data_IF_710942939745
#
_entry.id   IF_710942939745
#
_cell.length_a   1.000
_cell.length_b   1.000
_cell.length_c   1.000
_cell.angle_alpha   90.00
_cell.angle_beta   90.00
_cell.angle_gamma   90.00
#
_symmetry.space_group_name_H-M   'P 1'
#
loop_
_entity.id
_entity.type
_entity.pdbx_description
1 polymer ?
#
# COMPACT_ATOMS: atom_id res chain seq x y z
N UNK A 1 -55.91 7.23 -1.34
CA UNK A 1 -56.01 8.55 -0.89
C UNK A 1 -55.63 8.98 0.83
N UNK A 2 -53.93 9.51 0.34
CA UNK A 2 -53.51 9.76 1.74
C UNK A 2 -52.82 11.13 0.94
N UNK A 3 -52.89 12.72 1.58
CA UNK A 3 -51.93 13.57 0.73
C UNK A 3 -50.57 13.97 1.09
N UNK A 4 -50.40 14.95 0.15
CA UNK A 4 -48.71 15.44 -0.03
C UNK A 4 -48.29 16.50 0.58
N UNK A 5 -47.17 16.49 0.59
CA UNK A 5 -46.56 17.93 1.42
C UNK A 5 -45.41 17.68 2.46
N UNK A 6 -44.68 18.26 2.66
CA UNK A 6 -43.35 18.58 1.97
C UNK A 6 -42.16 18.21 3.05
N UNK A 7 -41.00 18.12 2.01
CA UNK A 7 -39.46 18.77 2.49
C UNK A 7 -38.97 18.15 3.72
N UNK A 8 -37.93 17.23 3.29
CA UNK A 8 -36.85 17.00 4.00
C UNK A 8 -35.92 16.45 3.11
N UNK A 9 -34.78 17.43 2.81
CA UNK A 9 -33.65 17.07 2.02
C UNK A 9 -32.75 15.82 2.41
N UNK A 10 -33.24 14.49 1.67
CA UNK A 10 -32.24 13.43 1.86
C UNK A 10 -30.69 13.91 1.49
N UNK A 11 -29.78 13.95 1.96
CA UNK A 11 -28.40 14.06 1.54
C UNK A 11 -27.90 13.25 0.39
N UNK A 12 -27.67 14.16 -0.21
CA UNK A 12 -27.08 13.64 -1.58
C UNK A 12 -25.73 13.11 -1.49
N UNK A 13 -25.56 11.55 -1.48
CA UNK A 13 -24.34 10.82 -1.34
C UNK A 13 -23.52 11.27 -2.57
N UNK A 14 -24.29 12.26 -3.40
CA UNK A 14 -23.79 12.32 -4.61
C UNK A 14 -23.00 13.67 -5.27
N UNK A 15 -22.01 14.07 -3.75
CA UNK A 15 -21.30 15.65 -3.57
C UNK A 15 -20.09 15.36 -2.64
N UNK A 16 -19.45 13.95 -2.76
CA UNK A 16 -18.01 13.90 -2.30
C UNK A 16 -17.62 14.15 -4.00
N UNK A 17 -16.66 15.38 -4.15
CA UNK A 17 -15.60 15.08 -5.00
C UNK A 17 -14.87 14.23 -5.14
N UNK A 18 -14.69 13.50 -6.08
CA UNK A 18 -14.38 12.61 -6.57
C UNK A 18 -13.50 13.31 -7.41
N UNK A 19 -12.42 13.72 -7.05
CA UNK A 19 -11.40 14.61 -7.70
C UNK A 19 -11.05 13.47 -9.25
N UNK A 20 -11.39 14.26 -10.32
CA UNK A 20 -11.36 14.08 -11.65
C UNK A 20 -9.42 13.72 -11.78
N UNK A 21 -9.88 11.67 -12.01
CA UNK A 21 -8.95 10.99 -12.39
C UNK A 21 -8.69 11.36 -13.50
N UNK A 22 -8.15 11.92 -14.10
CA UNK A 22 -7.71 12.26 -15.65
C UNK A 22 -7.21 10.54 -16.26
N UNK A 23 -7.94 9.90 -16.72
CA UNK A 23 -8.15 8.76 -17.43
C UNK A 23 -7.47 8.73 -19.09
N UNK A 24 -6.43 9.47 -19.09
CA UNK A 24 -5.49 9.54 -20.74
C UNK A 24 -5.16 8.63 -20.97
N UNK A 25 -4.60 7.90 -19.81
CA UNK A 25 -3.34 6.57 -19.94
C UNK A 25 -4.05 5.61 -19.82
N UNK A 26 -5.34 4.46 -19.92
CA UNK A 26 -4.96 3.70 -19.62
C UNK A 26 -4.57 2.20 -20.59
N UNK A 27 -3.43 1.78 -20.02
CA UNK A 27 -3.02 -0.15 -19.83
C UNK A 27 -1.61 -0.05 -19.04
N UNK A 28 -1.82 0.09 -17.36
CA UNK A 28 -1.00 -0.73 -16.76
C UNK A 28 -1.66 -1.11 -15.21
N UNK A 29 -1.57 -2.12 -14.77
CA UNK A 29 -2.20 -2.84 -13.89
C UNK A 29 -1.51 -2.05 -12.81
N UNK A 30 -2.42 -1.82 -12.43
CA UNK A 30 -1.85 -0.69 -10.99
C UNK A 30 -1.86 -2.12 -9.91
N UNK A 31 -0.64 -2.41 -8.77
CA UNK A 31 -0.81 -2.35 -7.68
C UNK A 31 -1.14 -1.36 -6.58
N UNK A 32 -0.93 -1.94 -5.44
CA UNK A 32 -1.50 -1.08 -4.23
C UNK A 32 -0.73 -1.58 -2.95
N UNK A 33 -0.47 -1.06 -2.13
CA UNK A 33 -0.06 -1.12 -0.69
C UNK A 33 -0.69 -0.52 0.35
N UNK A 34 -1.58 -1.36 0.87
CA UNK A 34 -1.98 -0.75 2.40
C UNK A 34 -1.07 -0.63 3.26
N UNK A 35 -1.01 0.30 4.26
CA UNK A 35 -0.40 0.61 5.20
C UNK A 35 -0.42 0.26 6.59
N UNK A 36 -2.14 1.03 6.64
CA UNK A 36 -2.66 1.45 8.07
C UNK A 36 -4.19 1.36 7.43
N UNK A 37 -5.25 1.69 7.97
CA UNK A 37 -7.07 1.67 7.85
C UNK A 37 -7.09 2.58 6.51
N UNK A 38 -6.52 4.35 6.74
CA UNK A 38 -6.68 5.02 5.97
C UNK A 38 -5.27 5.18 5.08
N UNK A 39 -4.33 4.55 5.24
CA UNK A 39 -3.04 4.59 4.58
C UNK A 39 -2.75 4.06 3.19
N UNK A 40 -3.30 4.61 2.11
CA UNK A 40 -3.19 3.57 1.13
C UNK A 40 -2.01 3.74 -0.20
N UNK A 41 -1.03 3.26 -0.82
CA UNK A 41 0.10 4.03 -1.99
C UNK A 41 -0.37 2.96 -3.29
N UNK A 42 -0.90 3.54 -4.20
CA UNK A 42 -0.85 3.13 -5.98
C UNK A 42 0.19 3.36 -6.49
N UNK A 43 0.60 1.86 -7.03
CA UNK A 43 1.92 1.82 -7.82
C UNK A 43 1.93 1.23 -8.95
N UNK A 44 2.49 1.26 -9.79
CA UNK A 44 2.69 0.68 -11.24
C UNK A 44 2.83 -0.86 -11.16
N UNK A 45 2.37 -1.72 -12.06
CA UNK A 45 2.01 -3.52 -11.44
C UNK A 45 3.78 -3.44 -11.71
N UNK A 46 4.43 -2.80 -12.90
CA UNK A 46 5.80 -3.48 -12.82
C UNK A 46 6.63 -3.40 -11.83
N UNK A 47 6.48 -1.89 -10.84
CA UNK A 47 7.31 -1.43 -9.72
C UNK A 47 6.66 -2.73 -8.20
N UNK A 48 5.50 -2.95 -8.12
CA UNK A 48 4.94 -3.85 -7.25
C UNK A 48 5.61 -5.16 -7.63
N UNK A 49 5.35 -5.95 -8.51
CA UNK A 49 6.31 -7.02 -8.59
C UNK A 49 7.82 -7.57 -8.26
N UNK A 50 8.64 -6.06 -8.70
CA UNK A 50 9.99 -5.98 -8.60
C UNK A 50 9.85 -5.75 -7.00
N UNK A 51 9.20 -5.07 -5.98
CA UNK A 51 9.26 -4.69 -4.59
C UNK A 51 8.79 -6.06 -4.05
N UNK A 52 7.71 -7.13 -4.97
CA UNK A 52 7.23 -8.49 -4.03
C UNK A 52 8.55 -9.30 -4.14
N UNK A 53 8.82 -9.33 -5.77
CA UNK A 53 10.10 -10.25 -5.60
C UNK A 53 11.31 -9.58 -4.50
N UNK A 54 11.93 -8.62 -4.44
CA UNK A 54 13.04 -8.10 -3.80
C UNK A 54 12.44 -8.75 -2.32
N UNK A 55 11.04 -8.49 -1.46
CA UNK A 55 11.06 -8.80 -0.10
C UNK A 55 11.30 -10.12 0.03
N UNK A 56 11.00 -11.09 -0.90
CA UNK A 56 10.67 -12.62 -1.27
C UNK A 56 12.49 -12.84 -1.52
N UNK A 57 13.08 -11.97 -1.67
CA UNK A 57 14.75 -12.55 -1.45
C UNK A 57 15.29 -11.95 -0.32
N UNK A 58 14.14 -11.43 0.75
CA UNK A 58 15.14 -11.21 1.81
C UNK A 58 13.99 -11.91 3.29
N UNK A 59 13.47 -12.55 2.51
CA UNK A 59 12.72 -14.35 3.10
C UNK A 59 14.11 -14.84 3.77
N UNK A 60 13.52 -14.65 5.50
CA UNK A 60 14.66 -15.27 6.67
C UNK A 60 13.41 -16.23 7.39
N UNK A 61 13.88 -17.72 7.78
CA UNK A 61 12.99 -18.23 8.87
C UNK A 61 11.97 -17.19 10.31
N UNK A 62 12.98 -16.18 10.43
CA UNK A 62 12.20 -15.80 11.22
C UNK A 62 11.03 -14.72 10.60
N UNK A 63 11.15 -14.34 9.54
CA UNK A 63 10.29 -13.00 8.39
C UNK A 63 9.54 -13.79 7.57
N UNK A 64 9.44 -15.15 7.20
CA UNK A 64 8.30 -15.86 6.31
C UNK A 64 7.05 -15.12 6.42
N UNK A 65 6.81 -15.66 7.55
CA UNK A 65 5.12 -15.68 8.33
C UNK A 65 4.65 -13.91 7.94
N UNK A 66 5.36 -13.11 8.41
CA UNK A 66 5.45 -11.77 8.38
C UNK A 66 5.11 -11.38 6.56
N UNK A 67 6.03 -11.64 5.85
CA UNK A 67 6.48 -11.61 4.09
C UNK A 67 4.97 -12.32 3.84
N UNK A 68 4.96 -13.52 3.96
CA UNK A 68 4.21 -14.33 3.34
C UNK A 68 2.31 -13.62 3.61
N UNK A 69 2.07 -13.63 4.81
CA UNK A 69 0.83 -12.59 5.75
C UNK A 69 1.06 -11.12 4.27
N UNK A 70 1.75 -10.54 4.89
CA UNK A 70 1.95 -8.67 3.46
C UNK A 70 1.83 -9.36 2.31
N UNK A 71 1.99 -10.38 1.85
CA UNK A 71 1.91 -10.73 -0.03
C UNK A 71 0.85 -11.53 0.08
N UNK A 72 -0.11 -11.77 0.88
CA UNK A 72 -1.15 -13.31 0.75
C UNK A 72 -1.61 -12.96 -0.47
N UNK A 73 -2.39 -11.29 -0.93
CA UNK A 73 -3.49 -11.37 -1.97
C UNK A 73 -2.76 -11.06 -3.31
N UNK A 74 -1.36 -11.19 -3.36
CA UNK A 74 -0.41 -11.43 -4.60
C UNK A 74 -0.04 -12.50 -4.81
N UNK A 75 0.29 -13.54 -3.50
CA UNK A 75 0.29 -15.15 -3.69
C UNK A 75 -0.64 -15.74 -4.05
N UNK A 76 -1.84 -15.61 -3.84
CA UNK A 76 -2.77 -16.23 -3.90
C UNK A 76 -3.36 -16.08 -5.46
N UNK A 77 -2.64 -15.17 -6.17
CA UNK A 77 -3.18 -14.57 -7.56
C UNK A 77 -4.69 -14.02 -7.48
N UNK A 78 -5.11 -12.92 -6.34
CA UNK A 78 -6.22 -12.42 -6.04
C UNK A 78 -6.04 -10.94 -6.76
N UNK A 79 -4.90 -9.62 -6.06
CA UNK A 79 -4.76 -8.71 -6.67
C UNK A 79 -3.01 -8.45 -6.56
N UNK A 80 -2.81 -7.67 -6.94
CA UNK A 80 -1.30 -6.98 -6.58
C UNK A 80 -1.07 -6.22 -5.44
N UNK A 81 -1.40 -6.79 -4.35
CA UNK A 81 -1.29 -5.93 -3.27
C UNK A 81 -0.34 -6.60 -1.93
N UNK A 82 -0.18 -5.60 -1.69
CA UNK A 82 1.06 -5.77 -0.31
C UNK A 82 0.03 -5.19 0.73
N UNK A 83 -0.16 -5.87 2.00
CA UNK A 83 -0.90 -5.91 3.24
C UNK A 83 -0.40 -5.35 4.10
N UNK A 84 -0.20 -4.51 4.81
CA UNK A 84 0.53 -3.88 6.06
C UNK A 84 -0.32 -3.64 6.73
N UNK A 85 -2.09 -3.41 6.66
CA UNK A 85 -2.75 -2.78 8.20
C UNK A 85 -3.14 -4.42 8.50
N UNK A 86 -3.32 -5.31 8.32
CA UNK A 86 -3.85 -6.33 9.18
C UNK A 86 -2.77 -6.71 9.90
N UNK A 87 -1.75 -6.59 9.63
CA UNK A 87 -0.23 -7.52 10.52
C UNK A 87 -0.33 -6.78 12.29
N UNK A 88 0.16 -7.89 12.81
CA UNK A 88 0.70 -7.50 13.83
C UNK A 88 1.60 -6.64 13.68
N UNK A 89 2.02 -6.00 15.47
CA UNK A 89 3.02 -5.27 15.55
C UNK A 89 4.48 -5.82 15.20
N UNK A 90 4.55 -7.10 15.35
CA UNK A 90 5.82 -7.37 14.83
C UNK A 90 6.50 -8.16 13.54
N UNK A 91 4.81 -8.43 12.80
CA UNK A 91 5.31 -9.00 11.96
C UNK A 91 5.11 -7.27 11.03
N UNK A 92 4.51 -6.54 11.12
CA UNK A 92 4.22 -5.38 10.75
C UNK A 92 5.78 -4.88 10.74
N UNK A 93 6.47 -4.31 11.75
CA UNK A 93 7.69 -4.49 11.75
C UNK A 93 8.60 -5.17 11.09
N UNK A 94 8.75 -6.15 11.26
CA UNK A 94 9.81 -6.96 9.87
C UNK A 94 9.36 -6.77 8.38
N UNK A 95 8.24 -6.48 8.38
CA UNK A 95 7.98 -6.23 6.56
C UNK A 95 8.72 -4.68 6.45
N UNK A 96 8.38 -3.75 7.18
CA UNK A 96 9.11 -2.28 7.16
C UNK A 96 10.30 -2.19 7.36
N UNK A 97 10.87 -2.91 8.27
CA UNK A 97 12.70 -3.18 7.86
C UNK A 97 12.61 -4.02 6.59
N UNK A 98 12.54 -4.98 6.14
CA UNK A 98 12.22 -5.68 4.84
C UNK A 98 12.25 -4.82 3.90
N UNK A 99 11.67 -3.98 3.79
CA UNK A 99 11.43 -2.80 2.73
C UNK A 99 12.26 -1.81 2.95
N UNK A 100 12.81 -1.35 4.43
CA UNK A 100 13.72 -0.40 4.52
C UNK A 100 15.36 -0.89 3.90
N UNK A 101 15.76 -1.96 4.33
CA UNK A 101 17.11 -3.18 3.39
C UNK A 101 16.79 -2.33 1.53
N UNK A 102 15.25 -3.17 1.36
CA UNK A 102 14.93 -2.97 -0.70
C UNK A 102 15.72 -1.65 -0.74
N UNK A 103 15.12 -0.31 -0.08
CA UNK A 103 14.97 0.55 -0.42
C UNK A 103 16.43 1.07 -0.12
N UNK A 104 17.14 1.28 0.82
CA UNK A 104 19.03 0.92 0.30
C UNK A 104 19.35 0.29 0.01
N UNK A 105 19.40 -0.29 -0.28
CA UNK A 105 19.80 -1.51 -1.41
C UNK A 105 19.50 -0.88 -3.16
N UNK A 106 18.38 -0.09 -3.56
CA UNK A 106 17.97 0.58 -5.00
C UNK A 106 18.75 1.73 -4.58
N UNK A 107 18.53 2.69 -3.74
CA UNK A 107 19.41 3.55 -3.43
C UNK A 107 21.07 3.75 -3.89
N UNK A 108 21.81 2.82 -3.32
CA UNK A 108 22.94 2.13 -3.86
C UNK A 108 23.61 1.81 -5.10
N UNK A 109 22.48 1.15 -5.27
CA UNK A 109 22.59 0.42 -6.91
C UNK A 109 22.21 1.21 -7.96
N UNK A 110 21.05 1.77 -8.02
CA UNK A 110 20.30 2.58 -9.05
C UNK A 110 20.04 3.94 -9.14
N UNK A 111 20.92 4.62 -8.40
CA UNK A 111 20.58 5.91 -7.55
C UNK A 111 19.61 6.87 -7.68
N UNK A 112 18.89 8.38 -7.67
CA UNK A 112 17.37 8.80 -7.48
C UNK A 112 16.58 8.27 -8.56
N UNK A 113 15.49 7.60 -8.29
CA UNK A 113 14.58 6.63 -9.52
C UNK A 113 13.23 7.01 -8.99
N UNK A 114 12.63 7.31 -9.67
CA UNK A 114 10.70 8.04 -8.94
C UNK A 114 10.71 6.51 -7.97
N UNK A 115 11.14 5.63 -8.18
CA UNK A 115 10.45 4.34 -7.28
C UNK A 115 11.55 4.08 -5.44
N UNK A 116 12.49 5.07 -5.80
CA UNK A 116 13.11 5.03 -4.58
C UNK A 116 12.36 5.78 -3.76
N UNK A 117 12.59 6.92 -4.43
CA UNK A 117 11.18 8.50 -3.99
C UNK A 117 10.06 8.18 -3.24
N UNK A 118 9.65 6.90 -4.41
CA UNK A 118 8.12 6.70 -4.09
C UNK A 118 8.51 5.38 -2.60
N UNK A 119 9.45 4.84 -2.76
CA UNK A 119 10.01 3.72 -1.20
C UNK A 119 10.07 4.71 -0.37
N UNK A 120 10.85 5.70 -0.29
CA UNK A 120 11.00 6.30 0.94
C UNK A 120 9.48 7.69 1.31
N UNK A 121 8.80 7.51 0.54
CA UNK A 121 7.52 8.21 1.24
C UNK A 121 6.99 6.75 1.61
N UNK A 122 6.69 5.71 0.99
CA UNK A 122 6.61 4.60 1.92
C UNK A 122 7.12 4.16 3.41
N UNK A 123 8.18 4.17 3.30
CA UNK A 123 8.88 4.30 4.74
C UNK A 123 8.17 5.02 5.64
N UNK A 124 8.57 6.56 5.29
CA UNK A 124 8.08 7.55 6.38
C UNK A 124 6.59 7.32 6.58
N UNK A 125 5.77 6.80 5.90
CA UNK A 125 4.27 6.43 6.40
C UNK A 125 4.49 4.94 7.60
N UNK A 126 4.85 4.35 7.43
CA UNK A 126 5.18 3.02 7.88
C UNK A 126 6.03 3.56 9.54
N UNK A 127 6.47 4.50 8.87
CA UNK A 127 7.70 5.03 10.52
C UNK A 127 6.66 5.84 11.37
N UNK A 128 5.39 6.77 10.57
CA UNK A 128 4.67 7.64 10.97
C UNK A 128 3.60 6.47 11.94
N UNK A 129 3.49 5.41 11.40
CA UNK A 129 2.18 4.19 11.55
C UNK A 129 2.49 4.25 13.25
N UNK A 130 1.40 4.04 14.10
CA UNK A 130 1.20 4.03 15.60
C UNK A 130 1.83 2.73 16.30
N UNK A 131 2.14 1.84 15.14
CA UNK A 131 2.89 0.19 15.43
C UNK A 131 4.22 0.48 15.68
N UNK A 132 4.57 1.31 14.97
CA UNK A 132 5.66 1.58 14.85
C UNK A 132 6.92 2.16 16.48
N UNK A 133 7.41 1.62 16.75
CA UNK A 133 7.94 1.95 18.07
C UNK A 133 8.89 3.43 17.67
N UNK A 134 8.25 4.64 18.75
CA UNK A 134 8.36 5.74 18.88
C UNK A 134 9.85 5.60 19.54
N UNK A 135 11.07 5.90 19.75
CA UNK A 135 12.20 6.15 20.35
C UNK A 135 12.14 7.69 20.99
#
# INVERSE_FOLDING_TARGET
>A
MWPDLPGRIATDWHNAPRSSINTKDSTAVAGTILVGTDVQFDIRGVDFVWIADELRLRETESNRAALSAALIAYEEGVMDMLLLDHLNLDDFRSVGLALDEVTSDLKTTGGESDLVLFLERLQEAIHRDSRWPNE
#
